data_IF_617334343770
#
_entry.id   IF_617334343770
#
_cell.length_a   1.000
_cell.length_b   1.000
_cell.length_c   1.000
_cell.angle_alpha   90.00
_cell.angle_beta   90.00
_cell.angle_gamma   90.00
#
_symmetry.space_group_name_H-M   'P 1'
#
loop_
_entity.id
_entity.type
_entity.pdbx_description
1 polymer ?
#
# COMPACT_ATOMS: atom_id res chain seq x y z
N UNK A 1 -2.58 15.56 -13.64
CA UNK A 1 -3.21 15.42 -12.34
C UNK A 1 -2.81 16.54 -11.01
N UNK A 2 -2.81 17.33 -10.43
CA UNK A 2 -2.19 18.11 -9.42
C UNK A 2 -1.66 17.53 -7.74
N UNK A 3 -1.03 17.01 -7.43
CA UNK A 3 -0.82 16.22 -6.03
C UNK A 3 -0.75 17.61 -5.31
N UNK A 4 -1.73 17.71 -4.45
CA UNK A 4 -2.01 18.56 -3.22
C UNK A 4 -1.53 17.74 -2.13
N UNK A 5 -1.77 16.81 -1.87
CA UNK A 5 -1.29 15.88 -0.55
C UNK A 5 -0.64 14.38 -1.03
N UNK A 6 0.27 14.15 -0.29
CA UNK A 6 0.87 13.12 -0.51
C UNK A 6 1.24 12.42 1.19
N UNK A 7 0.62 11.02 1.40
CA UNK A 7 0.54 10.49 2.36
C UNK A 7 1.02 9.00 2.42
N UNK A 8 1.94 8.57 3.06
CA UNK A 8 2.96 7.29 3.54
C UNK A 8 1.65 6.78 4.18
N UNK A 9 0.64 6.01 4.02
CA UNK A 9 -0.80 5.25 5.29
C UNK A 9 0.01 4.43 6.01
N UNK A 10 0.50 3.23 5.40
CA UNK A 10 1.52 2.69 6.12
C UNK A 10 3.10 2.12 5.24
N UNK A 11 3.93 1.42 5.96
CA UNK A 11 4.60 1.08 5.37
C UNK A 11 5.44 -0.25 6.64
N UNK A 12 5.65 -1.36 5.53
CA UNK A 12 6.35 -2.51 6.55
C UNK A 12 7.90 -2.61 6.13
N UNK A 13 8.91 -2.29 6.63
CA UNK A 13 10.13 -2.58 6.91
C UNK A 13 10.43 -4.00 7.11
N UNK A 14 10.80 -4.44 5.80
CA UNK A 14 11.13 -5.78 5.40
C UNK A 14 12.29 -5.82 5.96
N UNK A 15 12.72 -7.56 6.15
CA UNK A 15 14.24 -7.83 6.68
C UNK A 15 15.44 -7.48 6.06
N UNK A 16 16.19 -7.59 6.30
CA UNK A 16 17.79 -8.08 5.57
C UNK A 16 17.82 -9.60 5.83
N UNK A 17 17.83 -10.22 4.81
CA UNK A 17 17.79 -11.51 4.59
C UNK A 17 19.08 -12.19 4.07
N UNK A 18 19.60 -12.94 4.48
CA UNK A 18 20.55 -14.01 3.83
C UNK A 18 19.69 -14.83 3.05
N UNK A 19 19.11 -15.09 1.90
CA UNK A 19 18.41 -16.00 1.19
C UNK A 19 19.33 -17.03 1.36
N UNK A 20 18.52 -18.27 1.51
CA UNK A 20 19.55 -19.26 1.06
C UNK A 20 18.60 -19.90 -0.21
N UNK A 21 19.92 -20.24 -1.45
CA UNK A 21 19.56 -20.34 -2.75
C UNK A 21 18.85 -21.40 -3.08
N UNK A 22 17.00 -21.65 -3.04
CA UNK A 22 16.18 -22.22 -3.63
C UNK A 22 16.18 -21.97 -5.19
N UNK A 23 16.13 -23.10 -6.08
CA UNK A 23 15.83 -23.11 -7.57
C UNK A 23 14.59 -22.64 -7.47
N UNK A 24 13.73 -22.80 -6.17
CA UNK A 24 12.11 -22.85 -6.41
C UNK A 24 11.98 -21.43 -6.78
N UNK A 25 11.06 -21.07 -7.78
CA UNK A 25 10.18 -19.87 -8.42
C UNK A 25 9.17 -19.23 -7.22
N UNK A 26 9.34 -18.57 -6.34
CA UNK A 26 8.69 -17.81 -5.65
C UNK A 26 7.48 -16.92 -6.50
N UNK A 27 6.24 -17.56 -6.22
CA UNK A 27 5.04 -16.67 -6.68
C UNK A 27 4.29 -15.95 -5.35
N UNK A 28 4.23 -14.38 -5.49
CA UNK A 28 3.44 -13.56 -4.23
C UNK A 28 2.30 -12.88 -4.90
N UNK A 29 1.61 -12.23 -4.11
CA UNK A 29 0.77 -11.38 -4.60
C UNK A 29 0.52 -10.16 -3.01
N UNK A 30 0.83 -9.35 -2.93
CA UNK A 30 1.03 -8.42 -1.34
C UNK A 30 -0.01 -6.78 -1.74
N UNK A 31 -0.51 -6.88 -0.70
CA UNK A 31 -1.61 -5.54 -0.84
C UNK A 31 -1.09 -4.51 -0.75
N UNK A 32 0.59 -4.46 -0.76
CA UNK A 32 1.41 -3.04 -1.08
C UNK A 32 1.99 -3.07 -1.89
N UNK A 33 2.71 -1.92 -2.02
CA UNK A 33 3.70 -1.74 -3.02
C UNK A 33 4.80 -2.35 -2.87
N UNK A 34 5.43 -3.49 -3.18
CA UNK A 34 6.71 -4.04 -2.80
C UNK A 34 8.11 -3.03 -4.01
N UNK A 35 9.15 -2.71 -3.08
CA UNK A 35 10.86 -1.98 -3.39
C UNK A 35 11.66 -2.81 -2.72
N UNK A 36 11.94 -3.66 -3.47
CA UNK A 36 13.17 -4.50 -3.17
C UNK A 36 14.43 -4.94 -3.99
N UNK A 37 15.27 -4.79 -2.74
CA UNK A 37 16.34 -4.29 -3.91
C UNK A 37 17.73 -5.66 -3.30
N UNK A 38 17.74 -5.81 -4.32
CA UNK A 38 19.48 -7.21 -4.03
C UNK A 38 20.11 -6.92 -4.00
N UNK A 39 21.15 -6.77 -2.42
CA UNK A 39 22.14 -5.80 -2.26
C UNK A 39 23.69 -6.76 -2.52
N UNK A 40 23.65 -8.47 -2.61
CA UNK A 40 24.40 -8.93 -3.34
C UNK A 40 23.46 -9.76 -3.86
N UNK A 41 23.84 -10.66 -5.39
CA UNK A 41 23.56 -11.12 -5.92
C UNK A 41 22.27 -11.12 -7.00
N UNK A 42 21.13 -11.17 -7.28
CA UNK A 42 20.55 -10.74 -8.54
C UNK A 42 19.06 -11.50 -7.75
N UNK A 43 17.53 -10.64 -8.51
CA UNK A 43 16.18 -11.10 -8.58
C UNK A 43 16.35 -11.36 -9.99
N UNK A 44 15.62 -12.48 -10.60
CA UNK A 44 14.90 -12.73 -11.99
C UNK A 44 13.27 -12.24 -11.81
N UNK A 45 12.21 -11.67 -12.12
CA UNK A 45 11.87 -10.98 -11.37
C UNK A 45 10.51 -10.66 -12.55
N UNK A 46 9.66 -11.52 -12.89
CA UNK A 46 8.04 -10.71 -13.86
C UNK A 46 6.89 -10.34 -12.98
N UNK A 47 6.52 -9.20 -13.20
CA UNK A 47 5.32 -8.89 -12.38
C UNK A 47 4.41 -9.17 -13.60
N UNK A 48 3.22 -9.01 -13.01
CA UNK A 48 1.75 -9.27 -13.42
C UNK A 48 2.08 -9.67 -15.01
N UNK A 49 2.73 -10.86 -15.12
CA UNK A 49 2.75 -11.50 -16.70
C UNK A 49 3.81 -10.90 -17.51
N UNK A 50 4.42 -9.44 -17.20
CA UNK A 50 5.96 -9.03 -17.68
C UNK A 50 6.50 -10.32 -18.32
N UNK A 51 7.37 -10.16 -19.13
CA UNK A 51 8.56 -10.69 -19.53
C UNK A 51 9.68 -10.36 -18.14
N UNK A 52 10.28 -11.44 -18.20
CA UNK A 52 11.53 -11.62 -16.75
C UNK A 52 12.42 -10.54 -16.96
N UNK A 53 12.71 -9.65 -15.81
CA UNK A 53 13.79 -8.97 -15.76
C UNK A 53 14.94 -9.55 -14.60
N UNK A 54 16.30 -8.69 -14.77
CA UNK A 54 16.87 -9.27 -14.10
C UNK A 54 17.81 -8.07 -12.88
N UNK A 55 17.53 -7.67 -12.04
CA UNK A 55 18.13 -6.89 -11.12
C UNK A 55 19.51 -6.25 -11.72
N UNK A 56 20.36 -6.96 -11.32
CA UNK A 56 21.54 -7.05 -10.88
C UNK A 56 22.21 -6.84 -9.55
N UNK A 57 23.50 -6.80 -9.45
CA UNK A 57 23.79 -6.48 -8.20
C UNK A 57 23.69 -4.80 -7.27
N UNK A 58 22.74 -4.53 -6.46
CA UNK A 58 22.27 -3.20 -5.50
C UNK A 58 21.33 -2.85 -6.67
N UNK A 59 20.72 -3.38 -7.81
CA UNK A 59 19.65 -3.48 -8.39
C UNK A 59 18.47 -3.77 -7.73
N UNK A 60 17.27 -2.60 -7.93
CA UNK A 60 15.74 -2.54 -7.26
C UNK A 60 14.78 -3.05 -7.93
N UNK A 61 13.68 -3.51 -7.47
CA UNK A 61 12.63 -3.83 -8.81
C UNK A 61 11.87 -3.24 -7.84
N UNK A 62 10.07 -2.73 -8.41
CA UNK A 62 9.17 -2.41 -8.21
C UNK A 62 8.01 -3.30 -8.49
N UNK A 63 7.10 -3.66 -7.49
CA UNK A 63 5.69 -4.23 -8.05
C UNK A 63 5.08 -3.48 -7.14
N UNK A 64 3.34 -3.12 -7.98
CA UNK A 64 2.59 -2.45 -7.58
C UNK A 64 1.94 -3.55 -6.58
N UNK A 65 0.89 -3.07 -5.67
CA UNK A 65 -0.14 -3.67 -4.81
C UNK A 65 -0.99 -4.47 -6.09
N UNK A 66 -1.17 -5.94 -5.12
CA UNK A 66 -1.94 -6.84 -5.65
C UNK A 66 -2.00 -7.76 -7.14
N UNK A 67 -0.63 -7.24 -7.77
CA UNK A 67 -0.31 -8.33 -8.89
C UNK A 67 0.46 -9.52 -8.36
N UNK A 68 0.88 -10.31 -8.97
CA UNK A 68 1.27 -11.39 -9.18
C UNK A 68 2.67 -11.44 -9.61
N UNK A 69 3.93 -11.83 -8.43
CA UNK A 69 5.00 -11.57 -8.35
C UNK A 69 5.33 -13.01 -8.53
N UNK A 70 6.60 -12.88 -9.29
CA UNK A 70 7.46 -14.56 -9.87
C UNK A 70 8.70 -14.25 -9.27
N UNK A 71 9.44 -14.62 -8.43
CA UNK A 71 10.64 -14.39 -8.54
C UNK A 71 11.28 -15.48 -8.09
N UNK A 72 12.99 -15.18 -8.70
CA UNK A 72 13.59 -16.34 -8.80
C UNK A 72 14.85 -15.71 -8.04
N UNK A 73 15.89 -16.24 -6.80
CA UNK A 73 17.21 -15.70 -6.38
C UNK A 73 18.34 -16.66 -7.23
N UNK A 74 18.76 -15.85 -7.91
CA UNK A 74 20.58 -15.46 -8.31
C UNK A 74 21.66 -15.27 -7.88
N UNK A 75 21.94 -16.39 -6.99
CA UNK A 75 23.57 -15.83 -5.94
C UNK A 75 24.48 -15.20 -6.63
N UNK A 76 25.34 -14.73 -5.79
CA UNK A 76 26.57 -14.17 -6.59
C UNK A 76 27.28 -15.10 -5.89
N UNK A 77 28.76 -15.12 -6.31
CA UNK A 77 29.43 -15.94 -6.83
C UNK A 77 30.56 -16.96 -5.95
N UNK A 78 29.65 -16.24 -4.36
CA UNK A 78 29.81 -17.59 -3.11
C UNK A 78 28.90 -18.28 -2.81
N UNK A 79 28.01 -18.05 -3.82
CA UNK A 79 26.29 -18.71 -3.43
C UNK A 79 25.81 -18.02 -2.46
N UNK A 80 25.64 -16.91 -2.20
CA UNK A 80 24.47 -16.22 -1.19
C UNK A 80 24.06 -15.22 -1.95
N UNK A 81 22.99 -14.51 -1.20
CA UNK A 81 22.53 -13.52 -1.64
C UNK A 81 21.56 -12.97 -0.22
N UNK A 82 21.69 -11.53 -0.71
CA UNK A 82 21.86 -10.69 0.18
C UNK A 82 20.51 -9.72 0.20
N UNK A 83 19.36 -9.19 0.45
CA UNK A 83 18.39 -8.46 0.04
C UNK A 83 17.81 -7.55 1.06
N UNK A 84 17.26 -6.58 0.47
CA UNK A 84 16.15 -6.17 1.87
C UNK A 84 15.20 -5.01 0.94
N UNK A 85 14.11 -5.30 1.80
CA UNK A 85 13.07 -4.58 1.16
C UNK A 85 12.27 -3.24 1.89
N UNK A 86 11.52 -2.76 1.24
CA UNK A 86 10.16 -1.92 1.85
C UNK A 86 9.09 -1.74 1.22
N UNK A 87 7.76 -2.42 2.00
CA UNK A 87 6.20 -2.42 1.61
C UNK A 87 5.73 -1.10 1.61
N UNK A 88 5.10 -0.23 0.89
CA UNK A 88 4.60 0.76 0.73
C UNK A 88 3.21 1.08 0.71
N UNK A 89 2.34 1.56 1.89
CA UNK A 89 1.71 1.74 1.35
C UNK A 89 1.08 3.38 0.81
N UNK A 90 0.93 3.84 -0.24
CA UNK A 90 1.03 5.46 -0.24
C UNK A 90 -0.92 6.03 -1.02
N UNK A 91 -0.95 6.65 -0.50
CA UNK A 91 -2.19 7.92 -0.59
C UNK A 91 -1.83 9.05 -1.54
N UNK A 92 -2.69 9.68 -2.57
CA UNK A 92 -2.05 10.81 -3.57
C UNK A 92 -3.65 11.40 -3.15
N UNK A 93 -3.60 12.94 -2.75
CA UNK A 93 -4.90 13.74 -2.54
C UNK A 93 -5.85 12.67 -1.55
N UNK A 94 -5.63 12.26 -0.54
CA UNK A 94 -6.28 11.02 0.06
C UNK A 94 -7.73 10.27 -0.70
N UNK A 95 -7.10 10.24 -2.03
CA UNK A 95 -8.27 9.84 -2.73
C UNK A 95 -7.74 8.45 -3.55
N UNK A 96 -6.50 8.38 -4.47
CA UNK A 96 -6.19 7.44 -4.99
C UNK A 96 -4.71 6.61 -4.28
N UNK A 97 -4.36 5.59 -4.34
CA UNK A 97 -3.21 4.88 -3.99
C UNK A 97 -2.35 5.42 -5.28
N UNK A 98 -1.16 5.03 -5.32
CA UNK A 98 -0.15 5.79 -5.84
C UNK A 98 0.37 5.29 -7.26
N UNK A 99 0.16 3.40 -7.19
CA UNK A 99 -0.48 2.62 -8.13
C UNK A 99 -1.83 2.90 -8.82
N UNK A 100 -2.67 3.32 -8.51
CA UNK A 100 -3.60 3.47 -9.34
C UNK A 100 -3.51 4.56 -10.11
N UNK A 101 -2.59 5.88 -10.06
CA UNK A 101 -2.62 6.76 -11.16
C UNK A 101 -1.32 6.67 -11.95
N UNK A 102 -0.31 5.71 -11.36
CA UNK A 102 1.40 5.53 -11.88
C UNK A 102 1.37 4.20 -12.53
N UNK A 103 2.01 3.90 -13.90
CA UNK A 103 3.04 2.51 -14.10
C UNK A 103 4.26 3.10 -13.71
N UNK A 104 4.70 1.91 -13.33
CA UNK A 104 6.24 1.94 -12.67
C UNK A 104 6.87 0.98 -13.68
N UNK A 105 7.99 1.22 -14.05
CA UNK A 105 9.09 -0.18 -14.78
C UNK A 105 9.44 -0.87 -13.72
N UNK A 106 9.50 -2.58 -13.46
CA UNK A 106 9.68 -3.34 -13.08
C UNK A 106 11.41 -3.21 -12.51
N UNK A 107 12.16 -2.51 -13.25
CA UNK A 107 13.56 -2.49 -12.58
C UNK A 107 13.92 -0.83 -12.61
N UNK A 108 14.00 -0.32 -11.34
CA UNK A 108 14.53 0.52 -11.16
C UNK A 108 15.84 0.94 -12.11
N UNK A 109 15.65 2.40 -12.26
CA UNK A 109 17.22 3.12 -13.27
C UNK A 109 18.66 2.62 -12.23
N UNK A 110 19.74 2.56 -12.45
CA UNK A 110 20.59 2.01 -11.57
C UNK A 110 20.96 2.97 -11.14
N UNK A 111 21.17 4.04 -11.58
CA UNK A 111 21.14 5.67 -10.33
C UNK A 111 20.30 5.75 -9.79
N UNK A 112 19.66 5.15 -9.25
CA UNK A 112 19.18 4.78 -7.92
C UNK A 112 19.55 4.10 -6.60
N UNK A 113 20.06 3.60 -7.39
CA UNK A 113 20.65 1.71 -6.13
C UNK A 113 21.10 2.37 -4.70
N UNK A 114 22.24 3.42 -5.08
CA UNK A 114 22.96 3.76 -3.76
C UNK A 114 21.70 4.66 -2.74
N UNK A 115 21.60 5.44 -3.31
CA UNK A 115 20.10 6.40 -2.49
C UNK A 115 19.11 5.16 -1.97
N UNK A 116 18.84 4.66 -2.81
CA UNK A 116 17.70 3.80 -2.61
C UNK A 116 18.07 3.18 -1.50
N UNK A 117 19.79 2.06 -1.46
CA UNK A 117 19.92 1.48 -0.42
C UNK A 117 20.22 2.43 0.77
N UNK A 118 20.53 3.42 1.21
CA UNK A 118 20.72 4.40 2.03
C UNK A 118 18.78 4.59 2.72
N UNK A 119 18.01 5.17 1.77
CA UNK A 119 17.00 4.90 2.14
C UNK A 119 15.82 3.98 2.76
N UNK A 120 16.33 2.67 1.91
CA UNK A 120 15.45 1.65 2.96
C UNK A 120 16.75 1.21 4.15
N UNK A 121 17.69 1.38 4.61
CA UNK A 121 18.20 0.84 5.82
C UNK A 121 18.06 2.06 6.81
N UNK A 122 17.79 3.13 6.42
CA UNK A 122 17.02 4.79 7.40
C UNK A 122 15.80 4.08 7.72
N UNK A 123 15.18 3.48 7.16
CA UNK A 123 13.55 3.42 7.20
C UNK A 123 13.12 2.23 8.00
N UNK A 124 14.53 1.31 8.15
CA UNK A 124 14.78 -0.08 8.78
C UNK A 124 14.85 0.03 10.07
N UNK A 125 16.16 1.06 10.05
CA UNK A 125 16.86 0.98 11.28
C UNK A 125 16.47 2.03 12.38
N UNK A 126 15.99 3.10 11.56
CA UNK A 126 15.66 4.36 12.69
C UNK A 126 14.28 3.79 13.38
N UNK A 127 13.92 4.04 14.37
CA UNK A 127 12.79 3.93 15.65
C UNK A 127 11.90 4.82 15.60
N UNK A 128 12.48 5.89 15.59
CA UNK A 128 11.89 7.72 15.17
C UNK A 128 11.28 7.82 14.05
N UNK A 129 9.27 7.74 13.92
CA UNK A 129 8.63 8.19 13.00
C UNK A 129 9.30 9.28 12.02
N UNK A 130 9.59 10.59 12.86
CA UNK A 130 9.40 11.83 12.34
C UNK A 130 11.01 11.75 11.64
N UNK A 131 11.85 10.98 12.13
CA UNK A 131 13.91 10.60 11.58
C UNK A 131 13.39 9.77 10.39
N UNK A 132 12.47 8.68 10.18
CA UNK A 132 12.23 8.05 9.18
C UNK A 132 11.35 8.86 7.88
N UNK A 133 10.30 9.65 7.98
CA UNK A 133 9.46 10.72 7.16
C UNK A 133 10.13 11.03 6.17
N UNK A 134 11.23 11.74 6.43
CA UNK A 134 12.31 12.46 4.77
C UNK A 134 12.62 10.97 3.97
N UNK A 135 13.01 10.08 4.63
CA UNK A 135 13.72 9.05 3.67
C UNK A 135 11.87 8.06 3.41
N UNK A 136 11.16 8.09 3.58
CA UNK A 136 9.97 7.28 2.76
C UNK A 136 9.38 8.62 2.00
N UNK A 137 9.47 9.73 2.05
CA UNK A 137 9.26 10.92 1.41
C UNK A 137 10.15 10.74 0.09
N UNK A 138 11.34 10.44 0.45
CA UNK A 138 12.29 10.57 -0.72
C UNK A 138 12.25 9.69 -1.51
N UNK A 139 12.01 8.41 -0.46
CA UNK A 139 12.11 6.95 -1.82
C UNK A 139 10.73 7.33 -2.66
N UNK A 140 9.60 7.89 -2.26
CA UNK A 140 8.38 7.97 -3.06
C UNK A 140 8.58 8.67 -4.30
N UNK A 141 9.43 10.13 -3.55
CA UNK A 141 10.10 10.96 -4.97
C UNK A 141 10.53 10.11 -6.20
N UNK A 142 11.25 9.22 -5.74
CA UNK A 142 12.04 8.49 -6.45
C UNK A 142 11.17 7.87 -7.33
N UNK A 143 10.29 6.99 -6.55
CA UNK A 143 8.88 6.25 -7.49
C UNK A 143 8.58 6.90 -8.92
N UNK A 144 8.16 7.97 -8.01
CA UNK A 144 7.38 9.44 -9.12
C UNK A 144 8.23 9.86 -10.32
N UNK A 145 9.23 9.68 -9.84
CA UNK A 145 10.27 10.50 -11.44
C UNK A 145 10.59 8.64 -12.26
N UNK A 146 10.44 8.09 -12.04
CA UNK A 146 10.67 6.56 -12.63
C UNK A 146 9.46 6.02 -13.09
N UNK A 147 8.29 6.76 -12.67
CA UNK A 147 6.80 6.11 -13.19
C UNK A 147 6.61 7.12 -14.24
N UNK A 148 5.22 6.57 -15.18
CA UNK A 148 4.71 6.90 -16.11
C UNK A 148 3.60 7.44 -15.91
N UNK A 149 2.48 8.48 -15.78
CA UNK A 149 1.32 8.66 -15.41
C UNK A 149 0.34 7.48 -16.24
N UNK A 150 -0.42 7.33 -15.77
CA UNK A 150 -2.03 6.35 -16.63
C UNK A 150 -2.35 7.13 -17.30
N UNK A 151 -2.58 6.81 -17.92
CA UNK A 151 -3.33 7.84 -19.03
C UNK A 151 -4.78 7.96 -18.91
N UNK A 152 -5.36 7.07 -18.08
CA UNK A 152 -6.52 7.46 -17.70
C UNK A 152 -7.31 6.56 -16.40
N UNK A 153 -7.50 6.77 -15.40
CA UNK A 153 -7.97 6.22 -13.82
C UNK A 153 -9.42 6.22 -14.34
N UNK A 154 -9.95 5.22 -14.96
CA UNK A 154 -11.02 5.28 -14.97
C UNK A 154 -12.44 6.38 -13.96
N UNK A 155 -13.07 6.94 -14.87
CA UNK A 155 -13.84 7.51 -13.92
C UNK A 155 -15.12 6.96 -12.93
N UNK A 156 -15.13 5.58 -13.15
CA UNK A 156 -16.07 4.74 -12.18
C UNK A 156 -15.30 4.83 -10.73
N UNK A 157 -13.95 4.30 -10.60
CA UNK A 157 -13.44 3.93 -9.61
C UNK A 157 -12.93 5.90 -8.98
N UNK A 158 -13.08 6.66 -9.82
CA UNK A 158 -12.97 8.14 -8.80
C UNK A 158 -14.16 8.46 -8.64
N UNK A 159 -15.26 8.19 -8.92
CA UNK A 159 -17.35 8.10 -8.24
C UNK A 159 -17.24 7.29 -7.29
N UNK A 160 -16.79 6.25 -7.58
CA UNK A 160 -16.79 5.20 -6.47
C UNK A 160 -16.63 5.60 -4.89
N UNK A 161 -14.89 6.39 -5.00
CA UNK A 161 -14.09 6.34 -4.03
C UNK A 161 -14.99 8.22 -3.68
N UNK A 162 -14.99 8.91 -4.75
CA UNK A 162 -15.69 9.53 -3.99
C UNK A 162 -17.29 10.21 -2.94
N UNK A 163 -18.10 8.76 -3.62
CA UNK A 163 -19.04 8.40 -3.12
C UNK A 163 -18.72 8.01 -1.57
N UNK A 164 -18.15 6.89 -1.54
CA UNK A 164 -17.61 6.33 0.00
C UNK A 164 -17.37 7.41 0.76
N UNK A 165 -16.05 8.39 0.28
CA UNK A 165 -15.45 9.37 1.40
C UNK A 165 -16.33 10.45 1.84
N UNK A 166 -17.72 10.53 1.20
CA UNK A 166 -18.59 11.45 1.64
C UNK A 166 -19.39 11.14 2.05
N UNK A 167 -19.63 9.87 1.80
CA UNK A 167 -20.60 8.79 2.86
C UNK A 167 -20.68 7.89 3.74
N UNK A 168 -19.46 7.89 4.07
CA UNK A 168 -18.96 6.57 4.98
C UNK A 168 -19.57 6.47 6.42
N UNK A 169 -19.61 7.63 6.95
CA UNK A 169 -20.32 8.37 8.38
C UNK A 169 -21.75 7.18 8.45
N UNK A 170 -22.82 7.22 6.94
CA UNK A 170 -24.21 6.88 7.18
C UNK A 170 -23.61 5.43 6.59
N UNK A 171 -25.09 4.53 6.57
CA UNK A 171 -25.57 3.08 5.80
C UNK A 171 -24.89 3.31 4.01
N UNK A 172 -24.27 2.77 3.35
CA UNK A 172 -24.10 2.61 2.26
C UNK A 172 -24.34 1.47 2.13
N UNK A 173 -25.44 0.96 1.29
CA UNK A 173 -25.77 0.18 0.48
C UNK A 173 -25.55 -0.67 -0.93
N UNK A 174 -24.83 -1.70 -1.16
CA UNK A 174 -24.44 -2.45 -2.57
C UNK A 174 -25.36 -1.95 -4.25
N UNK A 175 -26.88 -1.56 -3.58
CA UNK A 175 -27.71 -0.49 -4.20
C UNK A 175 -27.31 0.96 -4.49
N UNK A 176 -26.76 1.75 -3.74
CA UNK A 176 -26.30 2.55 -4.02
C UNK A 176 -24.79 2.72 -4.67
N UNK A 177 -24.15 1.64 -4.50
CA UNK A 177 -22.31 1.71 -5.31
C UNK A 177 -22.83 1.28 -6.83
N UNK A 178 -24.30 0.12 -7.07
CA UNK A 178 -24.82 -0.26 -8.18
C UNK A 178 -24.88 1.06 -9.30
N UNK A 179 -26.00 2.33 -8.12
CA UNK A 179 -26.46 3.39 -9.05
C UNK A 179 -25.14 4.16 -9.23
N UNK A 180 -24.22 4.24 -8.26
CA UNK A 180 -22.90 5.11 -8.58
C UNK A 180 -22.01 4.93 -10.05
N UNK A 181 -22.60 3.00 -10.12
CA UNK A 181 -21.82 2.64 -11.48
C UNK A 181 -22.57 2.68 -12.32
N UNK A 182 -24.32 2.98 -12.59
CA UNK A 182 -25.05 2.59 -13.33
C UNK A 182 -24.96 1.41 -13.89
N UNK A 183 -24.56 0.31 -13.15
CA UNK A 183 -24.77 -1.16 -13.62
C UNK A 183 -25.47 -1.99 -12.60
N UNK A 184 -26.19 -3.46 -13.25
CA UNK A 184 -26.58 -4.40 -12.28
C UNK A 184 -25.84 -4.53 -10.64
N UNK A 185 -26.26 -5.07 -9.01
CA UNK A 185 -25.56 -5.21 -8.25
C UNK A 185 -24.57 -6.41 -8.12
N UNK A 186 -24.83 -7.80 -9.29
CA UNK A 186 -23.90 -8.51 -10.13
C UNK A 186 -22.55 -7.81 -10.12
N UNK A 187 -22.58 -6.76 -11.10
CA UNK A 187 -22.04 -6.60 -12.19
C UNK A 187 -20.83 -4.78 -11.00
N UNK A 188 -21.77 -4.66 -10.18
CA UNK A 188 -21.38 -3.52 -8.95
C UNK A 188 -19.57 -4.46 -8.61
N UNK A 189 -19.77 -5.90 -7.90
CA UNK A 189 -19.26 -6.18 -6.80
C UNK A 189 -18.19 -7.11 -7.76
N UNK A 190 -18.48 -7.49 -9.02
CA UNK A 190 -17.41 -7.56 -9.94
C UNK A 190 -16.27 -6.69 -9.80
N UNK A 191 -16.93 -5.40 -10.94
CA UNK A 191 -16.02 -3.96 -10.90
C UNK A 191 -15.40 -3.59 -10.01
N UNK A 192 -16.02 -3.97 -8.46
CA UNK A 192 -15.59 -3.26 -7.30
C UNK A 192 -13.84 -4.06 -6.79
N UNK A 193 -14.45 -5.63 -7.21
CA UNK A 193 -12.92 -6.40 -6.75
C UNK A 193 -12.13 -6.01 -7.73
N UNK A 194 -12.49 -5.57 -9.15
CA UNK A 194 -11.05 -5.34 -10.09
C UNK A 194 -10.56 -4.11 -10.24
N UNK A 195 -11.74 -3.40 -9.47
CA UNK A 195 -10.75 -1.71 -9.21
C UNK A 195 -10.02 -1.72 -7.71
N UNK A 196 -10.92 -2.37 -6.66
CA UNK A 196 -9.86 -2.31 -5.20
C UNK A 196 -9.15 -3.30 -4.65
N UNK A 197 -9.63 -4.36 -5.21
CA UNK A 197 -9.12 -5.67 -5.12
C UNK A 197 -9.64 -6.40 -3.94
N UNK A 198 -10.76 -5.35 -3.16
CA UNK A 198 -11.45 -5.86 -1.74
C UNK A 198 -12.71 -6.00 -1.75
N UNK A 199 -14.10 -6.50 -0.93
CA UNK A 199 -15.07 -6.42 -1.22
C UNK A 199 -15.34 -4.84 -0.88
N UNK A 200 -16.86 -4.48 -0.91
CA UNK A 200 -17.30 -2.91 -0.93
C UNK A 200 -17.32 -2.78 0.33
N UNK A 201 -17.59 -3.69 1.50
CA UNK A 201 -17.80 -4.03 3.03
C UNK A 201 -16.48 -3.46 3.41
N UNK A 202 -15.60 -4.70 3.09
CA UNK A 202 -14.39 -4.04 3.52
C UNK A 202 -13.45 -2.75 3.24
N UNK A 203 -13.54 -2.31 1.59
CA UNK A 203 -13.07 -1.14 1.29
C UNK A 203 -14.13 0.20 2.35
N UNK A 204 -15.13 0.28 2.76
CA UNK A 204 -16.37 1.16 3.29
C UNK A 204 -15.75 1.22 4.51
N UNK A 205 -15.42 -0.01 5.11
CA UNK A 205 -15.10 -0.40 6.39
C UNK A 205 -13.42 0.27 6.68
N UNK A 206 -12.39 0.03 5.82
CA UNK A 206 -10.86 0.50 5.86
C UNK A 206 -11.28 1.89 5.71
N UNK A 207 -12.18 3.01 4.81
CA UNK A 207 -12.51 4.12 4.87
C UNK A 207 -12.74 4.42 6.61
N UNK A 208 -13.97 3.76 7.48
CA UNK A 208 -14.20 4.68 8.51
C UNK A 208 -13.20 4.20 9.86
N UNK A 209 -12.30 2.93 9.28
CA UNK A 209 -11.38 2.70 10.43
C UNK A 209 -10.19 4.04 10.10
N UNK A 210 -9.84 4.32 8.98
CA UNK A 210 -8.48 5.09 8.69
C UNK A 210 -9.68 6.64 9.31
N UNK A 211 -10.77 7.42 9.06
CA UNK A 211 -11.19 8.06 9.76
C UNK A 211 -10.93 8.02 11.09
N UNK A 212 -11.52 6.72 11.76
CA UNK A 212 -11.26 6.78 13.55
C UNK A 212 -9.75 6.69 13.87
N UNK A 213 -9.09 6.22 13.23
CA UNK A 213 -7.60 6.88 13.58
C UNK A 213 -7.40 8.61 13.82
N UNK A 214 -7.78 9.33 12.38
CA UNK A 214 -7.76 10.70 12.94
C UNK A 214 -8.59 11.04 13.86
N UNK A 215 -9.35 10.65 14.12
CA UNK A 215 -10.54 11.18 15.09
C UNK A 215 -10.07 10.87 16.81
N UNK A 216 -9.13 9.59 16.56
CA UNK A 216 -8.23 9.01 18.02
C UNK A 216 -7.38 10.13 18.43
N UNK A 217 -6.30 10.83 17.53
CA UNK A 217 -5.87 11.60 17.51
C UNK A 217 -5.36 13.01 17.71
N UNK A 218 -6.59 13.30 17.17
CA UNK A 218 -6.54 14.88 16.86
C UNK A 218 -7.95 15.49 17.94
N UNK A 219 -9.02 14.71 18.75
CA UNK A 219 -9.85 14.68 19.37
C UNK A 219 -9.89 14.12 21.01
N UNK A 220 -10.77 14.34 21.81
CA UNK A 220 -10.87 14.25 22.83
C UNK A 220 -11.90 13.00 23.01
N UNK A 221 -13.11 12.96 21.84
CA UNK A 221 -13.94 11.81 22.08
C UNK A 221 -13.59 10.87 22.53
N UNK A 222 -14.35 10.49 23.23
CA UNK A 222 -14.72 8.73 23.57
C UNK A 222 -14.47 7.85 22.25
N UNK A 223 -14.23 6.24 22.59
CA UNK A 223 -14.16 5.55 21.48
C UNK A 223 -15.48 5.66 20.87
N UNK A 224 -16.41 5.36 21.81
CA UNK A 224 -17.80 4.84 21.58
C UNK A 224 -18.51 6.52 20.47
N UNK A 225 -18.15 7.51 20.83
CA UNK A 225 -18.50 8.37 20.24
C UNK A 225 -17.67 8.85 18.56
N UNK A 226 -16.67 8.49 18.88
CA UNK A 226 -15.70 8.09 17.42
C UNK A 226 -16.30 7.27 16.55
N UNK A 227 -16.95 6.03 17.27
CA UNK A 227 -17.62 4.29 16.39
C UNK A 227 -18.62 5.17 15.66
N UNK A 228 -19.33 5.77 16.29
CA UNK A 228 -20.24 6.56 15.87
C UNK A 228 -20.47 7.07 14.96
N UNK A 229 -19.47 7.94 15.08
CA UNK A 229 -18.97 9.50 14.17
C UNK A 229 -18.49 8.84 12.92
N UNK A 230 -17.66 7.49 13.25
CA UNK A 230 -17.73 6.93 11.72
C UNK A 230 -18.44 5.61 11.22
N UNK A 231 -19.12 5.88 11.74
CA UNK A 231 -20.68 5.17 10.75
C UNK A 231 -20.42 3.53 11.49
N UNK A 232 -20.26 2.93 12.93
CA UNK A 232 -19.90 2.05 13.50
C UNK A 232 -20.78 2.11 14.61
N UNK A 233 -22.53 2.49 14.65
CA UNK A 233 -22.13 2.51 16.47
C UNK A 233 -22.20 1.00 17.08
N UNK A 234 -21.93 0.32 16.79
CA UNK A 234 -21.70 -1.31 17.41
C UNK A 234 -20.42 -1.25 18.00
N UNK A 235 -20.07 -0.78 19.05
CA UNK A 235 -18.87 -0.63 19.63
C UNK A 235 -17.87 -2.19 19.69
N UNK A 236 -18.86 -3.22 19.86
CA UNK A 236 -17.75 -4.39 19.98
C UNK A 236 -17.16 -4.70 18.56
N UNK A 237 -18.13 -3.99 17.64
CA UNK A 237 -18.14 -4.31 15.94
C UNK A 237 -16.99 -3.68 15.76
N UNK A 238 -16.76 -2.30 16.14
CA UNK A 238 -16.06 -1.24 16.13
C UNK A 238 -14.66 -1.78 16.63
N UNK A 239 -14.64 -2.34 17.84
CA UNK A 239 -13.16 -2.55 19.04
C UNK A 239 -12.30 -4.00 18.00
N UNK A 240 -13.49 -4.75 17.26
CA UNK A 240 -13.26 -6.05 16.51
C UNK A 240 -12.38 -5.40 15.23
N UNK A 241 -13.18 -4.60 14.71
CA UNK A 241 -12.91 -4.63 13.25
C UNK A 241 -11.55 -3.16 13.28
N UNK A 242 -11.24 -2.64 14.13
CA UNK A 242 -10.10 -1.74 14.65
C UNK A 242 -8.87 -2.41 14.74
N UNK A 243 -9.16 -3.41 15.29
CA UNK A 243 -8.02 -4.22 15.44
C UNK A 243 -7.65 -5.29 14.71
N UNK A 244 -8.68 -6.07 13.66
CA UNK A 244 -8.03 -6.65 12.69
C UNK A 244 -7.85 -5.62 11.32
N UNK A 245 -7.90 -4.65 11.24
CA UNK A 245 -7.50 -3.36 10.34
C UNK A 245 -6.51 -3.36 10.28
N UNK A 246 -5.87 -2.76 11.95
CA UNK A 246 -4.75 -1.64 12.63
C UNK A 246 -3.37 -2.52 13.09
N UNK A 247 -4.30 -3.83 13.65
CA UNK A 247 -3.28 -4.80 14.41
C UNK A 247 -3.43 -4.27 15.97
N UNK A 248 -3.61 -2.90 16.55
CA UNK A 248 -3.87 -2.85 17.66
C UNK A 248 -5.15 -2.31 18.59
N UNK A 249 -5.51 -2.31 19.50
CA UNK A 249 -6.77 -1.92 20.24
C UNK A 249 -6.86 -0.08 19.81
N UNK A 250 -8.02 0.89 19.56
CA UNK A 250 -8.50 1.60 19.70
C UNK A 250 -8.03 2.65 20.53
N UNK A 251 -7.73 2.02 21.47
CA UNK A 251 -7.38 2.39 23.36
C UNK A 251 -5.95 2.83 23.13
N UNK A 252 -5.08 1.53 22.86
CA UNK A 252 -3.39 1.30 22.80
C UNK A 252 -3.24 2.55 21.38
N UNK A 253 -3.86 2.55 20.59
CA UNK A 253 -3.40 3.47 19.26
C UNK A 253 -3.63 4.88 19.48
N UNK A 254 -4.54 5.09 20.67
CA UNK A 254 -4.65 6.78 20.91
C UNK A 254 -3.62 6.69 22.17
N UNK A 255 -3.36 5.51 23.05
CA UNK A 255 -2.30 6.80 24.11
C UNK A 255 -1.00 6.17 23.46
N UNK A 256 -0.50 5.56 22.28
CA UNK A 256 0.87 5.82 22.15
C UNK A 256 1.33 7.05 21.03
N UNK A 257 0.19 7.36 19.97
CA UNK A 257 0.30 8.67 19.39
C UNK A 257 -0.06 10.15 19.74
N UNK A 258 -0.81 10.01 21.14
CA UNK A 258 -1.03 11.38 21.86
C UNK A 258 0.38 11.48 22.96
#
# INVERSE_FOLDING_TARGET
MDIRSLCVCEHISGGFDRVGVSSEVETKSLPMISVVQSVRGSYRVSVDGSPDAETGDMGVFIAPRQVTQRLSHIPSADGTMDAHWVFLDVEINRLYKLDDLYDFPVILPAAYNEEIFSLIHTIRTEKDFLTRLPALHRLVAILLACATPKSHVPEEVTRLRSYVENHYASPITPEDLARVLHCSRSAMYRRFRDYFGVSPSHYINSVRIRRARFLLTETDRSIGEIATAVGIPDAFYFARLFREITGETATDYRRRRR
#
